data_IF_791523674107
#
_entry.id   IF_791523674107
#
_cell.length_a   1.000
_cell.length_b   1.000
_cell.length_c   1.000
_cell.angle_alpha   90.00
_cell.angle_beta   90.00
_cell.angle_gamma   90.00
#
_symmetry.space_group_name_H-M   'P 1'
#
loop_
_entity.id
_entity.type
_entity.pdbx_description
1 polymer ?
#
# COMPACT_ATOMS: atom_id res chain seq x y z
N UNK A 1 -1.56 -24.72 -12.39
CA UNK A 1 -0.23 -24.29 -11.73
C UNK A 1 -0.45 -22.87 -11.06
N UNK A 2 -0.28 -22.58 -9.62
CA UNK A 2 -0.38 -20.51 -9.56
C UNK A 2 0.41 -19.82 -10.58
N UNK A 3 0.07 -18.68 -10.52
CA UNK A 3 1.06 -18.10 -11.63
C UNK A 3 1.84 -17.53 -10.60
N UNK A 4 2.86 -17.45 -9.87
CA UNK A 4 3.49 -16.49 -9.21
C UNK A 4 3.92 -14.92 -9.73
N UNK A 5 3.57 -14.12 -9.30
CA UNK A 5 4.19 -13.03 -9.92
C UNK A 5 5.38 -12.48 -9.26
N UNK A 6 5.31 -12.25 -7.74
CA UNK A 6 6.64 -11.68 -7.11
C UNK A 6 6.53 -13.04 -6.06
N UNK A 7 7.95 -14.00 -5.79
CA UNK A 7 8.17 -14.75 -4.72
C UNK A 7 8.48 -13.83 -3.56
N UNK A 8 8.97 -14.56 -2.75
CA UNK A 8 9.19 -14.39 -1.28
C UNK A 8 10.58 -13.34 -1.23
N UNK A 9 11.35 -13.84 -2.22
CA UNK A 9 12.63 -13.68 -2.41
C UNK A 9 13.01 -12.29 -3.66
N UNK A 10 11.56 -12.36 -4.33
CA UNK A 10 11.49 -11.09 -5.49
C UNK A 10 11.07 -9.38 -4.26
N UNK A 11 10.65 -10.44 -3.38
CA UNK A 11 9.95 -8.95 -2.59
C UNK A 11 10.66 -8.52 -1.33
N UNK A 12 11.30 -9.52 -0.70
CA UNK A 12 12.27 -9.21 -0.30
C UNK A 12 13.63 -8.28 -0.82
N UNK A 13 13.94 -8.42 -1.99
CA UNK A 13 15.39 -7.59 -2.73
C UNK A 13 14.05 -6.21 -2.51
N UNK A 14 13.29 -5.94 -3.57
CA UNK A 14 12.33 -4.92 -3.59
C UNK A 14 11.75 -4.40 -2.01
N UNK A 15 12.10 -4.60 -1.36
CA UNK A 15 11.97 -4.13 -0.16
C UNK A 15 13.54 -3.30 0.53
N UNK A 16 14.22 -3.98 0.47
CA UNK A 16 15.46 -3.60 0.74
C UNK A 16 16.30 -2.31 0.23
N UNK A 17 15.67 -2.30 -1.43
CA UNK A 17 15.76 -1.25 -1.95
C UNK A 17 15.29 0.05 -1.46
N UNK A 18 13.99 -0.31 -1.56
CA UNK A 18 12.80 0.62 -1.34
C UNK A 18 13.12 1.09 0.02
N UNK A 19 13.90 0.52 1.33
CA UNK A 19 14.51 0.97 2.57
C UNK A 19 15.42 1.72 2.49
N UNK A 20 16.47 1.34 1.41
CA UNK A 20 17.77 2.16 1.05
C UNK A 20 17.39 3.71 0.55
N UNK A 21 16.24 3.49 -0.81
CA UNK A 21 16.16 4.59 -1.40
C UNK A 21 15.39 6.03 -0.49
N UNK A 22 14.36 5.27 0.54
CA UNK A 22 13.77 6.43 1.28
C UNK A 22 14.84 6.18 2.34
N UNK A 23 16.02 6.38 2.91
CA UNK A 23 16.55 6.28 4.02
C UNK A 23 17.74 7.08 3.69
N UNK A 24 18.40 7.05 2.42
CA UNK A 24 19.11 7.99 1.45
C UNK A 24 18.41 9.30 1.19
N UNK A 25 17.08 9.33 0.93
CA UNK A 25 16.27 10.91 0.53
C UNK A 25 15.75 11.43 1.95
N UNK A 26 15.61 10.60 2.99
CA UNK A 26 15.19 11.19 3.94
C UNK A 26 15.70 11.38 5.01
N UNK A 27 17.63 10.72 4.92
CA UNK A 27 18.50 11.72 5.93
C UNK A 27 18.68 13.20 6.63
N UNK A 28 17.96 13.86 5.38
CA UNK A 28 18.36 15.08 6.07
C UNK A 28 17.11 16.00 6.91
N UNK A 29 16.25 15.32 6.88
CA UNK A 29 15.09 15.59 8.08
C UNK A 29 15.15 16.07 9.17
N UNK A 30 14.96 17.16 9.16
CA UNK A 30 14.78 17.83 10.68
C UNK A 30 13.90 17.28 11.76
N UNK A 31 12.89 16.69 11.23
CA UNK A 31 12.35 16.54 12.45
C UNK A 31 12.15 14.34 11.86
N UNK A 32 11.77 13.18 12.78
CA UNK A 32 11.63 11.67 11.98
C UNK A 32 10.75 12.10 11.35
N UNK A 33 10.69 11.57 10.11
CA UNK A 33 9.28 11.32 8.90
C UNK A 33 8.11 10.47 9.40
N UNK A 34 7.17 10.85 9.29
CA UNK A 34 5.77 9.47 10.03
C UNK A 34 5.71 8.74 8.68
N UNK A 35 5.89 7.26 9.06
CA UNK A 35 5.25 6.52 8.08
C UNK A 35 4.04 5.58 8.31
N UNK A 36 3.01 6.51 7.23
CA UNK A 36 2.00 5.55 7.35
C UNK A 36 1.14 4.57 6.70
N UNK A 37 0.94 3.19 7.69
CA UNK A 37 0.52 2.16 7.16
C UNK A 37 -1.23 2.54 6.40
N UNK A 38 -1.57 2.30 5.20
CA UNK A 38 -2.75 2.22 4.48
C UNK A 38 -3.46 0.39 5.40
N UNK A 39 -3.98 -0.08 6.41
CA UNK A 39 -5.02 -1.24 6.57
C UNK A 39 -6.15 -1.43 5.46
N UNK A 40 -6.02 -3.43 5.24
CA UNK A 40 -5.16 -4.37 5.98
C UNK A 40 -4.29 -4.65 5.07
N UNK A 41 -4.43 -4.05 3.43
CA UNK A 41 -3.45 -4.74 2.28
C UNK A 41 -1.79 -4.61 2.74
N UNK A 42 -1.57 -3.28 3.01
CA UNK A 42 -0.32 -2.67 3.39
C UNK A 42 0.29 -3.35 4.34
N UNK A 43 0.18 -4.04 5.27
CA UNK A 43 0.52 -4.37 6.39
C UNK A 43 1.31 -5.05 6.49
N UNK A 44 1.96 -6.37 5.73
CA UNK A 44 3.07 -7.28 5.54
C UNK A 44 4.05 -5.97 5.26
N UNK A 45 3.72 -5.20 4.01
CA UNK A 45 4.59 -4.52 2.79
C UNK A 45 5.10 -3.70 4.30
N UNK A 46 4.49 -2.89 5.11
CA UNK A 46 4.74 -2.00 5.59
C UNK A 46 5.62 -2.29 7.10
N UNK A 47 5.18 -3.67 7.71
CA UNK A 47 5.89 -4.09 8.35
C UNK A 47 7.21 -4.45 8.22
N UNK A 48 7.52 -4.89 6.87
CA UNK A 48 9.01 -5.28 6.00
C UNK A 48 9.83 -4.25 5.78
N UNK A 49 8.85 -3.31 5.20
CA UNK A 49 9.93 -2.04 4.96
C UNK A 49 10.17 -1.30 5.81
N UNK A 50 9.89 -0.77 7.20
CA UNK A 50 10.08 -0.21 7.99
C UNK A 50 11.28 -0.29 9.28
N UNK A 51 11.68 -2.28 9.04
CA UNK A 51 12.61 -2.91 9.14
C UNK A 51 13.91 -2.75 8.54
N UNK A 52 14.08 -2.07 7.11
CA UNK A 52 15.15 -1.47 6.26
C UNK A 52 15.27 -0.37 6.08
N UNK A 53 14.64 0.81 6.92
CA UNK A 53 14.68 2.24 6.70
C UNK A 53 15.45 2.27 7.83
N UNK A 54 16.76 2.95 7.89
CA UNK A 54 17.65 2.92 8.83
C UNK A 54 17.59 4.54 9.40
N UNK A 55 16.80 5.27 9.56
CA UNK A 55 16.59 6.13 10.23
C UNK A 55 15.50 6.53 11.57
N UNK A 56 15.65 7.24 12.82
CA UNK A 56 14.66 7.15 13.41
C UNK A 56 13.30 7.40 12.70
N UNK A 57 12.42 7.27 13.12
CA UNK A 57 10.84 6.93 11.97
C UNK A 57 9.53 6.67 13.18
N UNK A 58 8.78 7.86 12.74
CA UNK A 58 7.69 7.55 13.54
C UNK A 58 6.23 6.43 12.89
N UNK A 59 5.53 5.49 13.36
CA UNK A 59 5.01 4.78 12.65
C UNK A 59 3.73 4.93 13.28
N UNK A 60 2.51 5.35 12.24
CA UNK A 60 1.18 5.34 12.50
C UNK A 60 0.53 4.08 11.14
N UNK A 61 -0.73 4.39 11.44
CA UNK A 61 -1.91 3.54 10.43
C UNK A 61 -3.29 4.24 10.03
N UNK A 62 -3.92 3.95 9.01
CA UNK A 62 -4.92 4.63 8.85
C UNK A 62 -5.96 3.13 8.38
N UNK A 63 -7.08 3.31 7.90
CA UNK A 63 -7.87 2.59 7.28
C UNK A 63 -8.81 3.28 6.62
N UNK A 64 -8.96 2.98 5.21
CA UNK A 64 -9.78 3.39 4.24
C UNK A 64 -10.99 2.87 3.67
N UNK A 65 -12.20 2.43 3.93
CA UNK A 65 -13.21 1.75 3.21
C UNK A 65 -14.01 2.18 2.28
N UNK A 66 -13.68 1.71 0.86
CA UNK A 66 -14.64 1.71 -0.01
C UNK A 66 -16.14 1.24 -0.03
N UNK A 67 -16.88 1.66 0.23
CA UNK A 67 -18.53 1.54 0.10
C UNK A 67 -18.96 0.69 -1.03
N UNK A 68 -19.23 -0.18 -1.39
CA UNK A 68 -19.68 -1.32 -2.66
C UNK A 68 -18.67 -2.46 -2.65
N UNK A 69 -19.16 -3.53 -1.94
CA UNK A 69 -18.56 -4.76 -2.19
C UNK A 69 -18.91 -5.51 -3.80
N UNK A 70 -17.59 -4.88 -4.31
CA UNK A 70 -17.95 -5.78 -5.96
C UNK A 70 -16.41 -5.20 -6.99
N UNK A 71 -16.30 -5.44 -8.01
CA UNK A 71 -14.79 -5.40 -9.09
C UNK A 71 -15.61 -4.10 -9.59
N UNK A 72 -16.22 -2.80 -9.27
CA UNK A 72 -16.66 -1.87 -8.97
C UNK A 72 -16.78 -0.70 -7.93
N UNK A 73 -15.67 -0.33 -7.99
CA UNK A 73 -15.95 0.62 -6.65
C UNK A 73 -16.87 2.00 -7.24
N UNK A 74 -18.15 2.53 -6.45
CA UNK A 74 -19.08 3.36 -6.55
C UNK A 74 -18.86 4.90 -6.32
N UNK A 75 -17.10 4.64 -6.01
CA UNK A 75 -16.67 6.01 -5.72
C UNK A 75 -16.60 6.81 -4.19
N UNK A 76 -17.56 6.18 -2.98
CA UNK A 76 -17.74 7.03 -2.26
C UNK A 76 -16.21 6.27 -1.08
N UNK A 77 -15.50 6.86 -0.70
CA UNK A 77 -14.38 6.41 0.05
C UNK A 77 -14.42 6.85 1.70
N UNK A 78 -14.62 6.40 2.73
CA UNK A 78 -15.21 6.26 4.57
C UNK A 78 -13.78 6.02 4.95
N UNK A 79 -13.33 7.09 5.85
CA UNK A 79 -12.06 6.96 6.46
C UNK A 79 -12.72 6.47 8.29
N UNK A 80 -12.28 4.66 8.24
CA UNK A 80 -13.03 3.92 8.86
C UNK A 80 -12.00 4.61 10.36
N UNK A 81 -10.65 4.59 10.18
CA UNK A 81 -9.63 4.49 11.12
C UNK A 81 -8.69 5.63 10.70
N UNK A 82 -8.42 7.18 11.30
CA UNK A 82 -7.75 8.03 11.18
C UNK A 82 -6.51 8.29 11.41
N UNK A 83 -5.75 9.22 11.65
CA UNK A 83 -4.30 9.07 11.81
C UNK A 83 -4.24 9.60 13.37
N UNK A 84 -3.48 9.13 14.13
CA UNK A 84 -3.31 9.75 15.52
C UNK A 84 -2.21 10.81 15.43
N UNK A 85 -1.28 10.51 14.76
CA UNK A 85 -0.18 11.41 15.08
C UNK A 85 -0.68 12.24 14.44
N UNK A 86 0.36 13.45 15.27
CA UNK A 86 0.59 14.75 14.63
C UNK A 86 1.64 14.96 13.79
N UNK A 87 1.30 15.27 12.53
CA UNK A 87 1.99 15.68 10.90
C UNK A 87 2.01 16.73 10.67
N UNK A 88 2.07 17.92 11.55
CA UNK A 88 2.12 19.23 11.39
C UNK A 88 3.66 19.79 10.62
N UNK A 89 4.15 20.24 9.66
CA UNK A 89 5.26 20.70 9.32
C UNK A 89 6.13 19.09 9.27
N UNK A 90 6.13 18.07 8.95
CA UNK A 90 6.95 16.81 9.18
C UNK A 90 6.50 16.35 7.54
N UNK A 91 7.42 15.37 7.37
CA UNK A 91 7.20 15.26 5.74
C UNK A 91 6.28 13.22 6.14
N UNK A 92 5.63 13.09 5.47
CA UNK A 92 4.53 11.66 5.50
C UNK A 92 5.49 10.73 4.90
N UNK A 93 5.04 9.48 4.71
CA UNK A 93 5.56 8.69 4.11
C UNK A 93 4.12 7.64 3.73
N UNK A 94 3.25 8.00 2.76
CA UNK A 94 2.26 6.78 2.99
C UNK A 94 2.79 5.77 2.48
N UNK A 95 2.19 4.18 2.69
CA UNK A 95 3.16 3.12 2.11
C UNK A 95 1.82 1.92 1.81
N UNK A 96 1.47 2.13 0.77
CA UNK A 96 0.08 1.33 0.28
C UNK A 96 0.84 -0.20 -0.32
N UNK A 97 -0.05 -0.98 -0.50
CA UNK A 97 0.44 -2.60 -1.11
C UNK A 97 0.02 -2.10 -2.67
N UNK A 98 -0.56 -1.60 -2.85
CA UNK A 98 -1.16 -1.71 -4.59
C UNK A 98 -1.78 -0.21 -4.90
N UNK A 99 -1.33 0.34 -6.05
CA UNK A 99 -2.15 1.79 -6.44
C UNK A 99 -2.48 1.47 -7.78
N UNK A 100 -4.01 0.91 -7.73
CA UNK A 100 -4.41 0.53 -8.80
C UNK A 100 -5.17 1.74 -9.91
N UNK A 101 -6.75 2.37 -9.81
CA UNK A 101 -6.70 3.61 -10.11
C UNK A 101 -6.94 4.77 -9.80
N UNK A 102 -5.82 5.24 -8.48
CA UNK A 102 -5.42 6.19 -7.69
C UNK A 102 -6.35 6.80 -6.77
N UNK A 103 -7.87 6.27 -7.03
CA UNK A 103 -8.54 7.29 -6.38
C UNK A 103 -8.57 7.30 -5.07
N UNK A 104 -8.38 6.15 -4.40
CA UNK A 104 -7.77 6.07 -3.22
C UNK A 104 -6.91 6.69 -2.28
N UNK A 105 -5.91 6.60 -2.74
CA UNK A 105 -4.12 7.52 -2.99
C UNK A 105 -4.64 9.02 -2.61
N UNK A 106 -4.97 9.49 -3.78
CA UNK A 106 -5.65 10.66 -4.21
C UNK A 106 -6.63 11.50 -3.02
N UNK A 107 -6.89 10.49 -2.73
CA UNK A 107 -8.51 11.15 -1.45
C UNK A 107 -7.83 11.50 -0.42
N UNK A 108 -6.57 10.23 0.17
CA UNK A 108 -6.15 9.67 0.97
C UNK A 108 -4.73 11.55 1.13
N UNK A 109 -3.94 11.49 0.21
CA UNK A 109 -2.86 12.69 -0.06
C UNK A 109 -3.62 13.57 -0.04
N UNK A 110 -4.83 14.44 -0.71
CA UNK A 110 -6.10 15.32 0.07
C UNK A 110 -6.28 15.30 1.01
N UNK A 111 -6.69 14.20 1.44
CA UNK A 111 -6.91 14.41 3.06
C UNK A 111 -5.81 14.92 4.61
N UNK A 112 -4.93 14.57 3.71
CA UNK A 112 -3.23 14.86 4.45
C UNK A 112 -3.17 15.96 4.79
N UNK A 113 -3.38 16.38 3.25
CA UNK A 113 -2.61 17.82 2.94
C UNK A 113 -3.66 18.64 3.57
N UNK A 114 -4.84 18.18 4.01
CA UNK A 114 -5.69 19.33 3.89
C UNK A 114 -5.90 19.79 5.43
N UNK A 115 -5.88 18.60 6.23
CA UNK A 115 -6.00 18.23 7.59
C UNK A 115 -5.01 18.55 8.19
N UNK A 116 -4.08 18.00 8.04
CA UNK A 116 -2.93 17.85 8.89
C UNK A 116 -2.06 18.82 8.32
N UNK A 117 -1.54 19.41 7.74
CA UNK A 117 -0.16 20.58 7.25
C UNK A 117 0.97 19.92 7.29
N UNK A 118 1.05 18.95 6.84
CA UNK A 118 2.20 18.01 6.71
C UNK A 118 3.49 19.28 5.53
N UNK A 119 4.55 18.86 5.55
CA UNK A 119 5.60 19.92 5.17
C UNK A 119 5.68 18.82 3.86
N UNK A 120 5.49 17.37 4.29
CA UNK A 120 5.31 16.87 2.24
C UNK A 120 4.99 15.32 2.85
N UNK A 121 4.14 15.08 1.15
CA UNK A 121 3.54 13.44 1.50
C UNK A 121 4.15 13.04 0.01
N UNK A 122 4.75 11.67 0.59
CA UNK A 122 4.80 10.73 -0.44
C UNK A 122 4.66 10.00 -0.24
N UNK A 123 4.60 8.86 -1.42
CA UNK A 123 3.88 7.82 -1.86
C UNK A 123 4.78 6.49 -2.14
N UNK A 124 4.68 5.20 -1.10
CA UNK A 124 5.21 4.12 -1.78
C UNK A 124 4.36 3.19 -1.52
N UNK A 125 4.20 2.24 -2.81
CA UNK A 125 3.63 1.33 -3.01
C UNK A 125 4.19 0.27 -3.48
N UNK A 126 4.17 -1.06 -3.05
CA UNK A 126 4.46 -2.60 -3.60
C UNK A 126 4.56 -2.88 -4.76
N UNK A 127 3.17 -2.13 -5.59
CA UNK A 127 2.88 -2.51 -7.05
C UNK A 127 1.93 -1.00 -6.90
N UNK A 128 2.68 -0.39 -8.84
CA UNK A 128 2.22 1.02 -9.18
C UNK A 128 1.87 0.11 -10.67
N UNK A 129 0.31 0.32 -10.99
CA UNK A 129 -0.39 0.00 -12.00
C UNK A 129 -0.52 1.02 -12.82
N UNK A 130 0.14 1.73 -13.04
CA UNK A 130 0.39 2.53 -14.11
C UNK A 130 -0.84 2.82 -15.52
N UNK A 131 -1.23 1.71 -15.83
CA UNK A 131 -2.13 1.99 -16.88
C UNK A 131 -3.57 1.56 -16.55
N UNK A 132 -3.95 1.10 -15.35
CA UNK A 132 -5.51 1.67 -14.44
C UNK A 132 -5.44 2.82 -13.81
N UNK A 133 -4.79 3.93 -14.20
CA UNK A 133 -4.70 5.27 -13.36
C UNK A 133 -6.55 6.07 -14.18
N UNK A 134 -6.88 6.18 -13.25
CA UNK A 134 -7.96 7.41 -13.56
C UNK A 134 -7.91 8.27 -12.76
N UNK A 135 -6.50 8.67 -11.99
CA UNK A 135 -6.59 10.34 -11.72
C UNK A 135 -5.01 10.25 -11.57
N UNK A 136 -4.70 11.41 -11.62
CA UNK A 136 -3.47 11.74 -11.73
C UNK A 136 -2.78 11.71 -10.12
N UNK A 137 -1.82 10.79 -9.94
CA UNK A 137 -1.24 10.67 -8.53
C UNK A 137 0.35 9.99 -8.83
N UNK A 138 0.97 10.79 -8.28
CA UNK A 138 2.53 10.16 -7.98
C UNK A 138 2.36 9.22 -7.16
N UNK A 139 3.15 7.98 -7.47
CA UNK A 139 4.12 7.26 -6.69
C UNK A 139 5.39 7.64 -6.61
N UNK A 140 5.91 7.79 -5.58
CA UNK A 140 7.17 8.48 -5.31
C UNK A 140 8.20 7.47 -5.51
N UNK A 141 8.34 6.60 -4.86
CA UNK A 141 9.03 5.04 -4.48
C UNK A 141 7.80 3.38 -4.87
N UNK A 142 8.19 3.26 -6.34
CA UNK A 142 7.38 1.84 -6.52
C UNK A 142 7.91 0.91 -6.62
N UNK A 143 7.85 -0.28 -5.98
CA UNK A 143 8.72 -1.39 -6.09
C UNK A 143 8.51 -2.52 -6.86
N UNK A 144 7.31 -2.30 -7.84
CA UNK A 144 7.22 -2.85 -9.07
C UNK A 144 6.33 -1.93 -9.90
N UNK A 145 6.24 -1.74 -11.09
CA UNK A 145 4.87 -1.64 -12.28
C UNK A 145 4.25 -2.92 -12.34
N UNK A 146 3.25 -3.25 -12.94
CA UNK A 146 2.39 -4.25 -13.31
C UNK A 146 1.70 -3.37 -14.89
N UNK A 147 1.83 -4.13 -15.81
CA UNK A 147 1.66 -3.28 -17.09
C UNK A 147 0.18 -4.23 -17.27
N UNK A 148 -0.55 -4.81 -16.46
CA UNK A 148 -1.81 -5.63 -16.69
C UNK A 148 -2.80 -5.16 -15.63
N UNK A 149 -4.20 -5.75 -16.30
CA UNK A 149 -5.16 -5.98 -14.75
C UNK A 149 -5.25 -7.18 -13.84
N UNK A 150 -4.09 -7.74 -13.79
CA UNK A 150 -4.66 -9.46 -13.13
C UNK A 150 -5.15 -8.81 -11.68
N UNK A 151 -5.55 -9.60 -11.13
CA UNK A 151 -6.24 -9.37 -10.01
C UNK A 151 -5.22 -10.48 -9.06
N UNK A 152 -4.12 -9.65 -7.82
CA UNK A 152 -3.33 -10.66 -7.26
C UNK A 152 -3.52 -10.64 -5.72
N UNK A 153 -3.54 -11.77 -5.26
CA UNK A 153 -3.43 -11.94 -3.83
C UNK A 153 -2.46 -12.21 -2.96
N UNK A 154 -2.26 -11.86 -1.58
CA UNK A 154 -0.96 -12.74 -0.94
C UNK A 154 0.14 -11.97 -1.07
N UNK A 155 0.71 -11.78 0.53
CA UNK A 155 1.23 -10.89 0.70
C UNK A 155 1.03 -9.48 1.42
N UNK A 156 -0.18 -9.67 1.67
CA UNK A 156 -1.87 -8.54 2.25
C UNK A 156 -2.13 -8.72 1.05
N UNK A 157 -2.64 -8.44 0.06
CA UNK A 157 -3.66 -8.55 -0.92
C UNK A 157 -4.22 -9.99 -0.75
N UNK A 158 -5.92 -9.61 -0.85
CA UNK A 158 -6.45 -10.30 -0.64
C UNK A 158 -7.75 -10.76 -1.54
N UNK A 159 -8.50 -11.82 -1.19
CA UNK A 159 -9.92 -12.02 -2.17
C UNK A 159 -10.80 -12.49 -0.94
N UNK A 160 -11.27 -11.69 -0.71
CA UNK A 160 -12.61 -11.62 0.24
C UNK A 160 -12.25 -12.02 1.57
N UNK A 161 -11.09 -11.14 1.99
CA UNK A 161 -10.05 -11.11 3.43
C UNK A 161 -9.42 -12.48 3.43
N UNK A 162 -9.70 -13.21 2.41
CA UNK A 162 -8.48 -14.64 2.14
C UNK A 162 -7.30 -14.27 1.85
N UNK A 163 -6.50 -15.25 2.10
CA UNK A 163 -5.13 -14.80 1.27
C UNK A 163 -3.84 -13.92 1.74
N UNK A 164 -4.11 -13.01 2.50
CA UNK A 164 -3.24 -12.25 3.05
C UNK A 164 -2.21 -13.00 3.87
N UNK A 165 -2.40 -13.91 4.24
CA UNK A 165 -1.18 -14.86 4.89
C UNK A 165 -0.23 -15.22 3.98
N UNK A 166 -0.25 -15.07 2.60
CA UNK A 166 0.73 -16.24 1.79
C UNK A 166 2.02 -15.26 1.72
N UNK A 167 3.31 -16.00 1.72
CA UNK A 167 4.22 -14.88 1.91
C UNK A 167 4.73 -14.44 0.56
N UNK A 168 4.24 -14.88 -0.85
CA UNK A 168 4.56 -14.41 -1.83
C UNK A 168 3.08 -13.58 -2.87
N UNK A 169 3.04 -13.04 -3.75
CA UNK A 169 2.16 -12.57 -4.65
C UNK A 169 1.61 -13.42 -5.74
N UNK A 170 0.76 -13.89 -5.60
CA UNK A 170 0.18 -14.47 -7.29
C UNK A 170 -1.08 -14.30 -7.69
N UNK A 171 -1.30 -14.90 -9.12
CA UNK A 171 -2.86 -14.83 -9.31
C UNK A 171 -3.21 -16.16 -9.05
N UNK A 172 -4.73 -15.96 -8.25
CA UNK A 172 -5.59 -17.02 -8.13
C UNK A 172 -6.09 -17.75 -9.15
N UNK A 173 -5.91 -18.95 -9.30
CA UNK A 173 -6.85 -20.44 -10.00
C UNK A 173 -7.92 -20.08 -10.02
N UNK A 174 -8.84 -20.50 -10.82
CA UNK A 174 -10.61 -20.45 -10.59
C UNK A 174 -10.90 -21.78 -9.43
N UNK A 175 -10.06 -22.68 -9.66
CA UNK A 175 -10.64 -23.82 -8.45
C UNK A 175 -10.09 -23.06 -6.89
N UNK A 176 -9.04 -22.36 -6.78
CA UNK A 176 -8.75 -21.72 -5.65
C UNK A 176 -10.27 -20.60 -5.18
N UNK A 177 -10.64 -20.05 -6.33
CA UNK A 177 -11.91 -18.85 -6.05
C UNK A 177 -12.60 -19.81 -5.79
N UNK A 178 -13.08 -20.69 -6.21
CA UNK A 178 -14.30 -21.90 -5.73
C UNK A 178 -14.08 -22.80 -4.67
N UNK A 179 -13.12 -22.14 -4.05
CA UNK A 179 -13.03 -23.33 -2.98
C UNK A 179 -13.39 -21.69 -1.59
N UNK A 180 -12.34 -20.64 -1.80
CA UNK A 180 -12.92 -19.60 -1.38
C UNK A 180 -14.23 -19.29 -0.77
N UNK A 181 -14.50 -19.21 -2.51
CA UNK A 181 -16.43 -18.85 -2.10
C UNK A 181 -17.30 -19.22 -1.26
N UNK A 182 -16.97 -20.71 -1.00
CA UNK A 182 -18.01 -21.33 -0.10
C UNK A 182 -17.21 -21.33 1.57
N UNK A 183 -16.10 -20.71 1.74
CA UNK A 183 -15.76 -20.19 2.75
C UNK A 183 -16.89 -18.94 3.44
N UNK A 184 -17.27 -19.79 4.58
CA UNK A 184 -17.72 -18.29 5.65
C UNK A 184 -16.71 -16.97 6.22
N UNK A 185 -16.52 -16.11 6.01
CA UNK A 185 -15.64 -14.96 6.25
C UNK A 185 -16.30 -13.97 7.03
#
# INVERSE_FOLDING_TARGET
>A
MEEIVLSAEDIARIVERLGADLTRDLANEERPPVFLCVMKGALPFYSDLIKQVNLPIVCDYLQISSYGGGMSSSGSITMAKDIATDLDGRTVVVVEDIVDTGLSISYLVNHIQTKFKPKKVLVCALFDKVLARKVNVKVDYAGTQLPDAKFLVGYGLDYRQLGRNVPYVFVPTKDEIEVWDKLEV
#
